data_IF_547047349500
#
_entry.id   IF_547047349500
#
_cell.length_a   1.000
_cell.length_b   1.000
_cell.length_c   1.000
_cell.angle_alpha   90.00
_cell.angle_beta   90.00
_cell.angle_gamma   90.00
#
_symmetry.space_group_name_H-M   'P 1'
#
loop_
_entity.id
_entity.type
_entity.pdbx_description
1 polymer ?
#
# COMPACT_ATOMS: atom_id res chain seq x y z
N UNK A 1 22.03 -28.07 21.32
CA UNK A 1 22.48 -27.29 22.85
C UNK A 1 23.98 -26.97 22.23
N UNK A 2 23.80 -25.36 21.58
CA UNK A 2 25.42 -24.39 22.03
C UNK A 2 24.84 -23.44 22.37
N UNK A 3 25.35 -22.83 23.48
CA UNK A 3 25.20 -21.63 24.00
C UNK A 3 25.72 -20.49 23.97
N UNK A 4 24.97 -19.06 23.81
CA UNK A 4 25.72 -17.99 23.22
C UNK A 4 26.28 -17.27 24.49
N UNK A 5 27.80 -17.51 24.37
CA UNK A 5 28.57 -16.42 25.48
C UNK A 5 28.37 -15.15 25.22
N UNK A 6 28.07 -14.76 26.41
CA UNK A 6 28.19 -13.01 27.07
C UNK A 6 28.59 -11.91 26.20
N UNK A 7 27.99 -10.99 26.38
CA UNK A 7 27.80 -9.79 26.03
C UNK A 7 29.66 -8.60 26.49
N UNK A 8 30.09 -8.83 25.73
CA UNK A 8 31.17 -7.78 25.53
C UNK A 8 30.65 -6.35 25.48
N UNK A 9 30.25 -5.47 26.35
CA UNK A 9 30.35 -4.30 26.73
C UNK A 9 31.56 -3.85 26.13
N UNK A 10 31.78 -2.61 25.07
CA UNK A 10 32.28 -2.32 24.56
C UNK A 10 32.85 -0.99 25.58
N UNK A 11 34.10 -1.27 26.34
CA UNK A 11 34.70 -0.38 27.42
C UNK A 11 35.49 0.94 26.25
N UNK A 12 34.73 1.78 25.46
CA UNK A 12 35.74 2.71 24.98
C UNK A 12 35.47 4.16 25.79
N UNK A 13 36.45 4.68 25.83
CA UNK A 13 37.05 5.99 26.98
C UNK A 13 36.12 6.83 25.97
N UNK A 14 35.10 7.55 26.99
CA UNK A 14 34.59 9.35 26.33
C UNK A 14 33.41 9.23 25.63
N UNK A 15 32.30 9.68 25.56
CA UNK A 15 31.06 10.21 25.35
C UNK A 15 30.28 9.55 24.09
N UNK A 16 29.14 8.80 24.93
CA UNK A 16 27.88 8.39 24.11
C UNK A 16 27.73 9.15 22.93
N UNK A 17 27.55 8.87 21.49
CA UNK A 17 27.43 9.31 20.50
C UNK A 17 26.51 10.31 20.80
N UNK A 18 27.07 12.10 20.99
CA UNK A 18 25.91 13.18 21.16
C UNK A 18 25.62 13.39 19.85
N UNK A 19 24.43 13.35 19.88
CA UNK A 19 23.93 14.00 18.19
C UNK A 19 24.61 15.52 17.52
N UNK A 20 25.40 15.00 16.44
CA UNK A 20 25.69 16.36 16.33
C UNK A 20 25.34 17.58 15.60
N UNK A 21 23.98 17.46 16.05
CA UNK A 21 22.83 18.10 15.46
C UNK A 21 21.38 17.97 15.85
N UNK A 22 20.66 18.82 16.86
CA UNK A 22 19.32 18.69 16.58
C UNK A 22 18.27 19.52 16.69
N UNK A 23 17.82 19.17 15.87
CA UNK A 23 16.68 20.49 14.83
C UNK A 23 15.23 19.89 15.54
N UNK A 24 14.84 20.97 16.53
CA UNK A 24 13.33 20.85 16.82
C UNK A 24 12.32 21.28 15.04
N UNK A 25 11.63 20.69 15.05
CA UNK A 25 10.65 21.00 13.70
C UNK A 25 10.02 22.16 14.54
N UNK A 26 10.09 23.30 13.76
CA UNK A 26 9.56 24.58 14.06
C UNK A 26 7.94 24.52 13.69
N UNK A 27 7.42 23.80 12.66
CA UNK A 27 6.22 23.50 11.52
C UNK A 27 6.65 22.70 10.24
N UNK A 28 5.15 22.82 9.50
CA UNK A 28 5.62 22.35 8.35
C UNK A 28 6.75 22.92 7.34
N UNK A 29 6.67 24.83 7.34
CA UNK A 29 7.15 25.69 6.78
C UNK A 29 9.07 25.41 7.00
N UNK A 30 9.34 24.29 7.88
CA UNK A 30 10.76 24.09 8.64
C UNK A 30 11.88 24.34 7.75
N UNK A 31 13.05 24.85 7.11
CA UNK A 31 13.73 25.08 6.01
C UNK A 31 15.08 23.92 6.17
N UNK A 32 15.10 23.23 7.19
CA UNK A 32 15.32 21.94 7.43
C UNK A 32 14.57 20.74 7.56
N UNK A 33 13.91 20.71 7.36
CA UNK A 33 12.69 19.75 6.53
C UNK A 33 13.37 19.37 5.46
N UNK A 34 13.82 17.84 5.25
CA UNK A 34 14.25 17.74 3.56
C UNK A 34 13.38 17.68 2.41
N UNK A 35 13.17 18.40 1.80
CA UNK A 35 12.17 18.76 0.74
C UNK A 35 11.57 17.40 0.19
N UNK A 36 12.00 16.24 0.48
CA UNK A 36 11.51 15.20 0.41
C UNK A 36 11.45 14.28 1.45
N UNK A 37 10.31 13.77 2.22
CA UNK A 37 10.16 13.10 3.50
C UNK A 37 9.86 11.66 3.55
N UNK A 38 9.55 11.35 2.19
CA UNK A 38 9.06 9.96 1.89
C UNK A 38 9.77 8.65 2.29
N UNK A 39 9.69 7.63 3.10
CA UNK A 39 10.21 6.76 3.36
C UNK A 39 10.83 5.67 2.70
N UNK A 40 9.87 5.69 1.44
CA UNK A 40 10.21 5.02 -0.05
C UNK A 40 11.49 5.95 -0.36
N UNK A 41 11.42 7.16 -0.61
CA UNK A 41 12.52 7.83 -1.63
C UNK A 41 13.95 7.73 -0.57
N UNK A 42 13.95 7.93 0.71
CA UNK A 42 14.65 7.98 1.95
C UNK A 42 15.59 6.46 1.85
N UNK A 43 14.64 5.63 1.74
CA UNK A 43 15.32 4.07 2.08
C UNK A 43 15.91 3.58 0.08
N UNK A 44 15.83 4.48 -0.48
CA UNK A 44 15.89 3.92 -2.30
C UNK A 44 17.24 5.06 -2.65
N UNK A 45 17.14 6.28 -1.80
CA UNK A 45 17.78 7.13 -2.08
C UNK A 45 17.40 8.74 -2.84
N UNK A 46 16.26 8.31 -3.32
CA UNK A 46 15.61 9.26 -4.54
C UNK A 46 15.50 10.72 -3.78
N UNK A 47 15.50 11.02 -2.50
CA UNK A 47 15.97 12.16 -1.79
C UNK A 47 17.14 12.92 -2.24
N UNK A 48 18.03 12.04 -2.04
CA UNK A 48 19.35 12.39 -2.74
C UNK A 48 19.18 13.56 -4.33
N UNK A 49 18.37 12.12 -4.80
CA UNK A 49 18.29 13.21 -6.12
C UNK A 49 17.57 14.23 -6.60
N UNK A 50 16.26 14.49 -5.82
CA UNK A 50 15.30 14.96 -5.67
C UNK A 50 16.13 16.54 -5.54
N UNK A 51 17.38 16.45 -4.12
CA UNK A 51 17.77 17.67 -3.37
C UNK A 51 18.72 18.02 -4.83
N UNK A 52 19.12 16.93 -5.62
CA UNK A 52 20.03 18.23 -6.88
C UNK A 52 18.99 18.17 -7.72
N UNK A 53 17.97 18.58 -8.01
CA UNK A 53 17.07 18.76 -9.00
C UNK A 53 16.77 17.84 -10.01
N UNK A 54 16.56 16.60 -10.31
CA UNK A 54 16.62 15.34 -10.92
C UNK A 54 15.64 14.88 -10.37
N UNK A 55 14.63 15.07 -11.19
CA UNK A 55 13.07 14.57 -11.08
C UNK A 55 12.56 13.70 -12.44
N UNK A 56 13.16 13.51 -13.24
CA UNK A 56 13.16 12.47 -14.51
C UNK A 56 12.45 13.19 -15.77
N UNK A 57 12.58 15.19 -15.88
CA UNK A 57 12.42 15.88 -17.24
C UNK A 57 12.88 15.30 -18.19
N UNK A 58 12.16 15.17 -18.87
CA UNK A 58 12.40 14.93 -20.27
C UNK A 58 12.51 13.05 -20.75
N UNK A 59 12.14 12.30 -19.73
CA UNK A 59 12.08 10.72 -19.96
C UNK A 59 10.55 10.84 -20.54
N UNK A 60 10.58 9.88 -21.27
CA UNK A 60 9.50 9.06 -21.11
C UNK A 60 9.00 7.60 -20.95
N UNK A 61 8.46 7.04 -20.29
CA UNK A 61 7.99 5.79 -19.30
C UNK A 61 6.54 5.61 -20.11
N UNK A 62 6.98 4.22 -20.59
CA UNK A 62 5.88 3.83 -21.25
C UNK A 62 5.43 2.24 -19.86
N UNK A 63 4.01 2.62 -19.16
CA UNK A 63 3.80 1.90 -18.17
C UNK A 63 2.99 0.62 -19.00
N UNK A 64 3.14 -0.78 -18.88
CA UNK A 64 2.63 -2.29 -19.24
C UNK A 64 1.55 -2.69 -18.29
N UNK A 65 0.68 -2.29 -18.50
CA UNK A 65 -0.78 -2.70 -16.83
C UNK A 65 -1.87 -3.20 -17.04
N UNK A 66 -2.78 -3.03 -16.38
CA UNK A 66 -4.48 -3.20 -16.23
C UNK A 66 -4.55 -1.76 -16.94
N UNK A 67 -4.46 -0.52 -17.23
CA UNK A 67 -4.65 0.78 -17.59
C UNK A 67 -4.36 1.69 -16.22
N UNK A 68 -4.86 2.84 -17.13
CA UNK A 68 -4.90 4.13 -15.98
C UNK A 68 -6.12 4.96 -15.61
N UNK A 69 -6.33 5.59 -14.48
CA UNK A 69 -7.33 6.58 -13.86
C UNK A 69 -6.48 7.65 -14.80
N UNK A 70 -6.28 8.00 -15.88
CA UNK A 70 -5.66 9.51 -15.77
C UNK A 70 -6.46 10.97 -15.53
N UNK A 71 -7.53 10.73 -14.80
CA UNK A 71 -8.78 11.86 -14.49
C UNK A 71 -8.04 11.97 -13.18
N UNK A 72 -7.26 11.18 -12.51
CA UNK A 72 -6.65 11.10 -11.17
C UNK A 72 -5.94 12.83 -10.68
N UNK A 73 -6.15 13.50 -9.81
CA UNK A 73 -5.84 14.66 -10.11
C UNK A 73 -4.33 14.42 -9.48
N UNK A 74 -3.77 13.48 -8.69
CA UNK A 74 -2.65 13.54 -8.41
C UNK A 74 -1.54 12.96 -9.98
N UNK A 75 -2.32 12.63 -11.18
CA UNK A 75 -1.76 12.57 -12.00
C UNK A 75 -2.21 13.18 -13.33
N UNK A 76 -2.30 14.49 -12.84
CA UNK A 76 -2.51 15.55 -13.88
C UNK A 76 -3.96 15.53 -14.49
N UNK A 77 -5.09 15.00 -14.28
CA UNK A 77 -5.99 14.99 -14.20
C UNK A 77 -6.52 15.55 -15.64
N UNK A 78 -5.83 14.46 -16.38
CA UNK A 78 -6.45 14.56 -17.81
C UNK A 78 -4.96 13.02 -18.57
N UNK A 79 -5.25 13.35 -20.20
CA UNK A 79 -4.71 12.37 -21.24
C UNK A 79 -4.29 13.08 -22.50
N UNK A 80 -2.92 12.96 -22.87
CA UNK A 80 -2.74 13.91 -23.62
C UNK A 80 -1.36 14.86 -23.97
N UNK A 81 -1.45 16.14 -25.05
CA UNK A 81 -0.26 16.76 -24.76
C UNK A 81 -0.49 18.01 -23.77
N UNK A 82 0.77 17.92 -22.73
CA UNK A 82 0.09 19.03 -21.84
C UNK A 82 -0.36 17.89 -20.20
N UNK A 83 -0.60 16.70 -20.47
CA UNK A 83 -0.61 16.35 -19.08
C UNK A 83 0.64 15.24 -18.53
N UNK A 84 0.44 14.66 -17.59
CA UNK A 84 1.45 13.92 -16.80
C UNK A 84 1.55 12.00 -17.49
N UNK A 85 0.04 11.86 -18.26
CA UNK A 85 -0.28 10.76 -19.39
C UNK A 85 -0.31 11.45 -20.53
N UNK A 86 1.02 11.28 -21.24
CA UNK A 86 0.75 11.43 -22.58
C UNK A 86 0.02 11.04 -23.72
N UNK A 87 0.17 9.94 -23.51
CA UNK A 87 -0.90 8.68 -24.29
C UNK A 87 -0.94 7.82 -23.93
N UNK A 88 -1.53 6.41 -24.70
CA UNK A 88 -1.31 5.23 -24.18
C UNK A 88 -2.42 4.52 -25.59
N UNK A 89 -2.59 3.22 -25.30
CA UNK A 89 -3.56 2.22 -26.02
C UNK A 89 -3.75 1.28 -25.18
N UNK A 90 -4.92 0.63 -25.42
CA UNK A 90 -5.83 -0.15 -25.23
C UNK A 90 -5.79 -1.90 -25.86
N UNK A 91 -4.93 -2.98 -25.39
CA UNK A 91 -5.04 -3.96 -26.17
C UNK A 91 -5.98 -4.94 -26.19
N UNK A 92 -6.94 -4.83 -25.18
CA UNK A 92 -7.84 -5.89 -24.83
C UNK A 92 -9.21 -5.25 -24.69
N UNK A 93 -9.65 -4.23 -24.04
CA UNK A 93 -10.93 -3.85 -23.21
C UNK A 93 -11.35 -4.32 -22.25
N UNK A 94 -12.31 -3.60 -21.20
CA UNK A 94 -13.12 -4.33 -20.09
C UNK A 94 -13.43 -5.55 -19.66
N UNK A 95 -14.02 -6.47 -20.69
CA UNK A 95 -14.17 -7.36 -20.62
C UNK A 95 -13.41 -8.79 -21.06
N UNK A 96 -12.16 -8.20 -20.97
CA UNK A 96 -11.16 -9.64 -21.42
C UNK A 96 -10.90 -10.14 -20.29
N UNK A 97 -10.60 -11.25 -20.19
CA UNK A 97 -10.41 -12.56 -19.33
C UNK A 97 -9.06 -13.39 -19.69
N UNK A 98 -8.37 -12.84 -20.88
CA UNK A 98 -7.03 -14.13 -21.24
C UNK A 98 -7.20 -15.18 -22.23
N UNK A 99 -8.83 -15.75 -22.28
CA UNK A 99 -9.35 -16.39 -22.91
C UNK A 99 -10.28 -15.93 -24.56
N UNK A 100 -11.35 -14.46 -23.67
CA UNK A 100 -11.49 -14.37 -25.01
C UNK A 100 -11.22 -13.45 -26.04
N UNK A 101 -11.80 -13.10 -26.88
CA UNK A 101 -11.23 -12.29 -27.91
C UNK A 101 -11.20 -10.95 -27.59
N UNK A 102 -9.80 -10.04 -27.11
CA UNK A 102 -9.53 -8.48 -27.38
C UNK A 102 -10.31 -7.86 -27.72
N UNK A 103 -10.62 -6.62 -27.55
CA UNK A 103 -11.31 -5.60 -28.23
C UNK A 103 -10.71 -4.24 -28.02
N UNK A 104 -9.58 -3.82 -28.90
CA UNK A 104 -8.74 -3.22 -28.89
C UNK A 104 -9.06 -1.13 -28.74
N UNK A 105 -8.38 -0.58 -28.54
CA UNK A 105 -9.06 0.82 -28.91
C UNK A 105 -7.71 1.73 -28.31
N UNK A 106 -8.11 2.98 -28.76
CA UNK A 106 -6.94 3.96 -28.18
C UNK A 106 -7.47 4.79 -26.63
N UNK A 107 -8.04 4.35 -25.92
CA UNK A 107 -8.53 4.78 -24.65
C UNK A 107 -8.10 4.06 -23.36
N UNK A 108 -7.27 4.00 -22.89
CA UNK A 108 -5.76 3.12 -21.48
C UNK A 108 -6.77 3.20 -20.40
N UNK A 109 -8.07 4.09 -20.44
CA UNK A 109 -8.33 4.18 -19.24
C UNK A 109 -8.91 3.02 -18.36
N UNK A 110 -8.13 3.07 -16.92
CA UNK A 110 -9.05 1.95 -16.06
C UNK A 110 -10.00 2.33 -15.30
N UNK A 111 -11.10 1.90 -15.12
CA UNK A 111 -12.24 1.72 -14.10
C UNK A 111 -12.58 1.16 -12.91
N UNK A 112 -11.65 0.07 -13.44
CA UNK A 112 -12.29 -1.45 -12.34
C UNK A 112 -11.26 -1.99 -11.48
N UNK A 113 -9.99 -1.86 -11.79
CA UNK A 113 -9.12 -2.42 -11.03
C UNK A 113 -8.06 -1.48 -10.56
N UNK A 114 -7.51 -0.42 -11.00
CA UNK A 114 -6.79 0.35 -10.51
C UNK A 114 -5.03 0.05 -10.25
N UNK A 115 -4.67 -1.23 -10.80
CA UNK A 115 -3.35 -1.49 -9.95
C UNK A 115 -2.33 -0.52 -11.09
N UNK A 116 -2.39 0.20 -12.30
CA UNK A 116 -1.37 0.52 -12.84
C UNK A 116 -1.95 2.07 -12.80
N UNK A 117 -2.86 2.81 -12.32
CA UNK A 117 -2.96 3.99 -11.37
C UNK A 117 -2.37 4.03 -10.15
N UNK A 118 -2.13 2.92 -9.86
CA UNK A 118 -0.97 3.30 -8.24
C UNK A 118 0.57 2.82 -8.83
N UNK A 119 0.87 1.75 -9.63
CA UNK A 119 1.93 1.99 -10.18
C UNK A 119 2.21 3.28 -11.08
N UNK A 120 1.55 4.25 -11.63
CA UNK A 120 1.48 5.48 -12.10
C UNK A 120 1.94 5.99 -11.33
N UNK A 121 1.31 6.76 -9.92
CA UNK A 121 1.58 7.37 -8.90
C UNK A 121 2.92 6.77 -8.18
N UNK A 122 3.65 5.81 -8.13
CA UNK A 122 5.13 5.81 -7.65
C UNK A 122 5.65 6.16 -8.55
N UNK A 123 5.69 6.32 -10.04
CA UNK A 123 6.38 6.80 -10.97
C UNK A 123 6.50 7.89 -11.30
N UNK A 124 5.34 8.49 -10.87
CA UNK A 124 4.61 10.16 -11.73
C UNK A 124 3.85 10.52 -10.55
N UNK A 125 3.50 10.45 -9.97
CA UNK A 125 2.86 11.50 -9.28
C UNK A 125 3.07 13.03 -8.46
N UNK A 126 2.41 13.81 -9.07
CA UNK A 126 2.64 15.83 -9.02
C UNK A 126 2.65 16.04 -7.69
N UNK A 127 3.92 16.25 -7.40
CA UNK A 127 4.07 16.82 -5.51
C UNK A 127 2.92 17.78 -5.41
N UNK A 128 2.91 18.29 -4.16
CA UNK A 128 1.75 19.37 -3.73
C UNK A 128 0.16 19.17 -3.60
N UNK A 129 0.07 17.87 -4.04
CA UNK A 129 -1.58 16.81 -3.51
C UNK A 129 -1.93 16.87 -1.96
N UNK A 130 -3.34 16.67 -2.10
CA UNK A 130 -3.64 16.65 -0.45
C UNK A 130 -2.94 15.97 0.09
N UNK A 131 -2.16 14.54 -0.10
CA UNK A 131 -1.82 13.56 0.32
C UNK A 131 -0.47 13.94 0.51
N UNK A 132 0.45 14.74 0.25
CA UNK A 132 1.62 15.08 0.60
C UNK A 132 2.66 13.62 -0.37
N UNK A 133 2.43 13.40 -1.07
CA UNK A 133 3.31 12.75 -1.59
C UNK A 133 3.88 12.93 -3.15
N UNK A 134 4.99 11.94 -3.80
CA UNK A 134 5.14 12.59 -4.82
C UNK A 134 6.35 11.38 -5.81
N UNK A 135 5.90 11.11 -7.14
CA UNK A 135 6.43 9.88 -7.63
C UNK A 135 7.96 9.97 -8.12
N UNK A 136 8.15 9.03 -7.29
CA UNK A 136 10.22 9.19 -8.68
C UNK A 136 10.44 9.85 -9.13
N UNK A 137 9.92 9.86 -10.23
CA UNK A 137 10.26 10.66 -11.41
C UNK A 137 8.96 11.77 -11.94
N UNK A 138 8.65 12.55 -11.19
CA UNK A 138 7.46 13.52 -11.55
C UNK A 138 7.91 14.34 -12.40
N UNK A 139 8.79 14.93 -13.26
CA UNK A 139 8.87 15.54 -13.94
C UNK A 139 8.81 14.57 -15.46
N UNK A 140 8.54 13.50 -15.50
CA UNK A 140 8.93 12.28 -16.78
C UNK A 140 7.36 12.24 -16.96
N UNK A 141 7.41 12.16 -18.47
CA UNK A 141 5.90 11.59 -19.66
C UNK A 141 5.52 10.19 -19.10
N UNK A 142 4.33 9.81 -18.80
CA UNK A 142 4.25 8.84 -19.08
C UNK A 142 3.34 8.24 -19.81
N UNK A 143 3.28 6.83 -20.83
CA UNK A 143 2.15 6.59 -21.62
C UNK A 143 1.25 5.46 -21.13
N UNK A 144 0.06 4.95 -21.05
CA UNK A 144 0.32 3.97 -20.01
C UNK A 144 -0.61 2.67 -21.36
N UNK A 145 -0.28 1.37 -21.26
CA UNK A 145 -0.22 0.53 -22.27
C UNK A 145 -1.04 -0.71 -21.57
N UNK A 146 -2.49 -1.02 -21.75
CA UNK A 146 -3.67 -1.45 -21.08
C UNK A 146 -3.76 -2.82 -21.82
N UNK A 147 -3.03 -4.07 -20.77
CA UNK A 147 -3.02 -5.05 -21.45
C UNK A 147 -3.90 -6.22 -20.56
N UNK A 148 -4.65 -5.76 -19.35
CA UNK A 148 -5.47 -6.89 -18.66
C UNK A 148 -7.22 -5.82 -18.96
N UNK A 149 -8.06 -6.97 -19.03
CA UNK A 149 -9.57 -6.09 -18.70
C UNK A 149 -9.97 -6.12 -17.09
N UNK A 150 -10.71 -5.66 -17.10
CA UNK A 150 -11.00 -5.36 -15.25
C UNK A 150 -10.89 -6.93 -14.26
N UNK A 151 -10.90 -8.40 -15.26
CA UNK A 151 -10.37 -9.64 -14.35
C UNK A 151 -9.04 -10.08 -15.46
N UNK A 152 -8.85 -11.73 -15.09
CA UNK A 152 -8.15 -12.40 -15.94
C UNK A 152 -6.61 -12.09 -15.97
N UNK A 153 -6.21 -12.77 -17.16
CA UNK A 153 -4.87 -13.19 -17.51
C UNK A 153 -4.78 -12.53 -18.90
N UNK A 154 -3.08 -12.33 -19.17
CA UNK A 154 -2.67 -11.80 -20.07
C UNK A 154 -1.96 -12.66 -20.66
N UNK A 155 -1.91 -13.05 -22.41
CA UNK A 155 -1.58 -13.36 -22.90
C UNK A 155 0.05 -13.13 -23.31
N UNK A 156 1.16 -14.00 -23.49
CA UNK A 156 2.22 -13.23 -23.99
C UNK A 156 2.39 -12.63 -25.47
N UNK A 157 1.42 -12.82 -26.37
CA UNK A 157 1.16 -12.04 -27.81
C UNK A 157 1.03 -10.55 -27.35
N UNK A 158 -0.17 -10.34 -26.68
CA UNK A 158 -0.49 -9.02 -26.16
C UNK A 158 0.26 -7.97 -25.43
N UNK A 159 1.10 -9.35 -24.51
CA UNK A 159 2.63 -8.56 -23.87
C UNK A 159 3.31 -7.93 -24.82
N UNK A 160 3.76 -8.83 -26.08
CA UNK A 160 5.24 -8.44 -26.84
C UNK A 160 4.48 -7.39 -28.08
N UNK A 161 3.09 -7.12 -28.23
CA UNK A 161 2.71 -5.99 -29.06
C UNK A 161 2.61 -4.79 -27.89
N UNK A 162 2.50 -4.61 -26.89
CA UNK A 162 2.42 -4.00 -25.92
C UNK A 162 4.17 -3.29 -25.66
N UNK A 163 4.75 -4.36 -25.62
CA UNK A 163 6.24 -3.75 -25.71
C UNK A 163 7.05 -3.22 -27.17
N UNK A 164 6.12 -3.28 -28.21
CA UNK A 164 6.95 -3.29 -29.26
C UNK A 164 5.83 -2.04 -29.52
N UNK A 165 4.76 -1.72 -29.41
CA UNK A 165 4.11 -0.67 -29.52
C UNK A 165 4.62 0.66 -28.69
N UNK A 166 5.17 0.30 -27.32
CA UNK A 166 5.83 0.99 -26.38
C UNK A 166 7.16 1.48 -26.94
N UNK A 167 7.96 0.67 -27.41
CA UNK A 167 9.29 1.31 -28.11
C UNK A 167 8.78 1.95 -29.08
N UNK A 168 7.85 1.79 -30.05
CA UNK A 168 7.10 2.30 -31.66
C UNK A 168 7.05 4.11 -31.09
N UNK A 169 6.35 4.34 -29.95
CA UNK A 169 6.06 5.28 -29.51
C UNK A 169 6.97 6.40 -28.94
N UNK A 170 7.94 5.66 -28.40
CA UNK A 170 9.50 6.64 -28.42
C UNK A 170 9.59 6.32 -27.08
N UNK A 171 9.26 5.45 -26.09
CA UNK A 171 9.73 5.11 -24.85
C UNK A 171 10.82 4.93 -24.73
N UNK A 172 11.47 6.10 -23.61
CA UNK A 172 12.79 5.66 -22.99
C UNK A 172 13.03 4.49 -22.07
N UNK A 173 12.09 3.93 -20.95
CA UNK A 173 11.84 3.06 -20.23
C UNK A 173 10.74 2.81 -20.62
N UNK A 174 10.43 1.22 -20.33
CA UNK A 174 9.02 0.33 -20.27
C UNK A 174 9.23 -0.56 -18.67
N UNK A 175 8.27 0.01 -18.13
CA UNK A 175 8.13 -0.85 -16.92
C UNK A 175 6.43 -1.57 -17.11
N UNK A 176 7.22 -2.63 -16.47
CA UNK A 176 5.61 -4.38 -16.41
C UNK A 176 5.55 -4.75 -14.94
N UNK A 177 4.22 -4.42 -14.53
CA UNK A 177 3.97 -4.81 -12.86
C UNK A 177 3.32 -6.17 -13.22
N UNK A 178 3.65 -6.96 -13.66
CA UNK A 178 3.15 -7.92 -14.49
C UNK A 178 4.24 -9.17 -14.57
N UNK A 179 3.58 -10.49 -14.29
CA UNK A 179 3.88 -11.93 -15.02
C UNK A 179 3.60 -13.23 -14.62
N UNK A 180 3.92 -14.37 -14.97
CA UNK A 180 3.35 -15.21 -15.19
C UNK A 180 4.91 -16.45 -14.39
N UNK A 181 4.96 -17.21 -13.93
CA UNK A 181 5.70 -18.16 -13.80
C UNK A 181 5.97 -18.88 -14.78
N UNK A 182 6.91 -18.55 -15.61
CA UNK A 182 7.46 -18.73 -16.74
C UNK A 182 8.55 -18.21 -16.28
N UNK A 183 9.64 -18.54 -15.69
CA UNK A 183 11.33 -17.83 -15.61
C UNK A 183 12.71 -18.28 -16.83
N UNK A 184 11.87 -18.73 -17.84
CA UNK A 184 13.13 -19.03 -18.79
C UNK A 184 13.67 -18.17 -19.54
N UNK A 185 14.75 -17.73 -20.04
CA UNK A 185 15.07 -16.71 -20.64
C UNK A 185 14.93 -16.70 -21.94
N UNK A 186 14.54 -17.85 -22.80
CA UNK A 186 14.45 -18.30 -23.93
C UNK A 186 12.55 -17.90 -24.52
N UNK A 187 11.85 -17.75 -23.41
CA UNK A 187 10.48 -17.68 -23.17
C UNK A 187 10.17 -16.00 -24.15
N UNK A 188 8.66 -16.53 -24.91
CA UNK A 188 9.14 -15.63 -26.09
C UNK A 188 8.73 -14.21 -25.77
N UNK A 189 8.19 -13.56 -24.66
CA UNK A 189 8.08 -12.38 -24.21
C UNK A 189 9.57 -12.04 -23.60
N UNK A 190 10.26 -12.58 -22.68
CA UNK A 190 11.34 -12.86 -22.26
C UNK A 190 12.44 -12.35 -23.41
N UNK A 191 12.56 -13.02 -24.76
CA UNK A 191 13.38 -12.78 -26.01
C UNK A 191 12.84 -11.34 -25.97
N UNK A 192 11.64 -10.87 -26.87
CA UNK A 192 11.53 -9.47 -26.92
C UNK A 192 12.00 -8.51 -26.16
N UNK A 193 11.75 -8.88 -24.58
CA UNK A 193 12.25 -7.83 -23.96
C UNK A 193 13.84 -7.89 -23.34
N UNK A 194 14.16 -8.87 -23.91
CA UNK A 194 15.64 -9.11 -23.52
C UNK A 194 16.43 -7.80 -25.42
N UNK A 195 15.52 -8.56 -26.37
CA UNK A 195 16.25 -7.44 -27.52
C UNK A 195 15.89 -6.05 -27.36
N UNK A 196 15.08 -5.58 -26.91
CA UNK A 196 14.40 -4.83 -26.70
C UNK A 196 15.75 -3.28 -25.47
N UNK A 197 15.59 -4.33 -24.36
CA UNK A 197 17.21 -4.14 -23.77
C UNK A 197 18.38 -3.55 -24.96
N UNK A 198 18.66 -4.40 -25.16
CA UNK A 198 19.70 -4.82 -25.92
C UNK A 198 19.95 -3.28 -26.89
N UNK A 199 18.50 -3.16 -27.66
CA UNK A 199 18.66 -1.74 -28.32
C UNK A 199 18.80 -0.18 -27.64
N UNK A 200 19.19 -0.62 -26.37
CA UNK A 200 19.90 0.98 -25.02
C UNK A 200 18.75 1.04 -25.03
N UNK A 201 17.20 0.45 -25.10
CA UNK A 201 16.46 0.77 -23.56
C UNK A 201 16.10 0.41 -22.72
N UNK A 202 15.56 0.81 -21.58
CA UNK A 202 15.96 0.21 -20.30
C UNK A 202 14.39 -0.59 -19.85
N UNK A 203 14.37 -1.61 -19.47
CA UNK A 203 13.24 -2.43 -19.14
C UNK A 203 13.05 -2.15 -17.78
N UNK A 204 12.01 -2.75 -16.93
CA UNK A 204 12.14 -2.72 -16.06
C UNK A 204 10.75 -3.72 -15.48
N UNK A 205 11.21 -5.19 -15.03
CA UNK A 205 10.02 -5.94 -14.66
C UNK A 205 9.57 -6.39 -12.88
N UNK A 206 8.36 -6.83 -12.39
CA UNK A 206 8.36 -7.35 -11.14
C UNK A 206 8.81 -8.76 -11.55
N UNK A 207 9.62 -8.74 -10.05
CA UNK A 207 9.97 -10.77 -10.08
C UNK A 207 8.94 -11.42 -9.63
N UNK A 208 8.09 -11.39 -9.32
CA UNK A 208 6.82 -11.95 -8.91
C UNK A 208 6.60 -12.12 -7.22
N UNK A 209 5.61 -12.71 -6.90
CA UNK A 209 4.95 -12.87 -5.71
C UNK A 209 4.83 -13.93 -5.09
N UNK A 210 5.44 -14.96 -6.29
CA UNK A 210 5.49 -16.60 -5.90
C UNK A 210 6.13 -17.12 -5.37
N UNK A 211 7.32 -16.21 -4.63
CA UNK A 211 8.67 -16.62 -3.89
C UNK A 211 8.60 -17.99 -2.86
N UNK A 212 7.25 -18.37 -2.74
CA UNK A 212 7.32 -19.47 -1.61
C UNK A 212 7.33 -20.96 -2.59
N UNK A 213 7.24 -20.39 -4.13
CA UNK A 213 7.43 -21.96 -4.51
C UNK A 213 8.93 -22.21 -5.14
N UNK A 214 9.81 -21.48 -4.22
CA UNK A 214 11.15 -21.54 -4.46
C UNK A 214 12.07 -20.93 -5.83
N UNK A 215 12.94 -21.13 -6.07
CA UNK A 215 14.29 -20.49 -6.84
C UNK A 215 14.07 -20.51 -8.31
N UNK A 216 12.91 -20.83 -8.89
CA UNK A 216 12.86 -21.10 -10.31
C UNK A 216 11.20 -20.78 -10.63
N UNK A 217 10.68 -19.79 -9.86
CA UNK A 217 9.41 -19.25 -10.08
C UNK A 217 9.26 -17.63 -10.11
N UNK A 218 10.53 -17.15 -10.43
CA UNK A 218 10.58 -15.52 -11.02
C UNK A 218 9.66 -15.53 -12.10
N UNK A 219 9.13 -14.37 -12.06
CA UNK A 219 8.03 -14.29 -13.34
C UNK A 219 8.65 -13.75 -14.54
N UNK A 220 8.10 -14.52 -15.57
CA UNK A 220 8.64 -13.85 -16.80
C UNK A 220 7.75 -12.71 -17.48
N UNK A 221 7.84 -11.59 -18.15
CA UNK A 221 9.48 -11.69 -18.81
C UNK A 221 10.79 -10.97 -17.74
N UNK A 222 10.50 -10.84 -16.70
CA UNK A 222 11.62 -10.64 -15.70
C UNK A 222 13.21 -11.07 -15.92
N UNK A 223 12.95 -12.27 -15.97
CA UNK A 223 14.18 -12.87 -16.75
C UNK A 223 14.54 -13.04 -17.62
N UNK A 224 14.40 -11.89 -18.78
CA UNK A 224 15.08 -11.46 -19.56
C UNK A 224 16.72 -11.05 -19.32
N UNK A 225 17.60 -10.94 -20.82
CA UNK A 225 18.56 -10.61 -20.84
C UNK A 225 18.77 -9.41 -20.74
N UNK A 226 19.94 -8.71 -19.82
CA UNK A 226 19.39 -7.45 -19.68
C UNK A 226 18.39 -6.28 -19.24
N UNK A 227 17.60 -7.44 -18.83
CA UNK A 227 15.60 -7.03 -17.95
C UNK A 227 16.23 -6.94 -16.66
N UNK A 228 16.14 -5.59 -16.04
CA UNK A 228 15.93 -4.95 -14.46
C UNK A 228 14.52 -5.78 -14.17
N UNK A 229 15.24 -7.09 -13.66
CA UNK A 229 14.15 -8.17 -12.12
C UNK A 229 14.17 -7.11 -11.03
N UNK A 230 13.24 -6.90 -10.85
CA UNK A 230 13.11 -6.03 -9.29
C UNK A 230 12.15 -6.85 -8.49
N UNK A 231 12.85 -7.72 -7.24
CA UNK A 231 12.28 -7.80 -6.35
C UNK A 231 11.46 -7.02 -4.89
N UNK A 232 10.80 -6.88 -4.25
CA UNK A 232 10.24 -6.30 -2.96
C UNK A 232 11.02 -6.41 -1.43
N UNK A 233 10.69 -5.36 -0.90
CA UNK A 233 11.25 -5.02 0.24
C UNK A 233 9.77 -4.15 1.31
N UNK A 234 9.55 -4.57 2.06
CA UNK A 234 8.37 -3.55 3.34
C UNK A 234 9.62 -2.50 3.51
N UNK A 235 8.62 -1.66 3.36
CA UNK A 235 8.76 -0.51 3.88
C UNK A 235 8.79 0.16 5.56
N UNK A 236 9.99 0.86 6.03
CA UNK A 236 10.25 1.55 7.39
C UNK A 236 8.69 1.70 7.67
N UNK A 237 7.71 2.30 7.49
CA UNK A 237 6.61 2.92 7.98
C UNK A 237 5.67 2.27 7.06
N UNK A 238 3.87 2.58 7.59
CA UNK A 238 3.38 2.33 7.28
C UNK A 238 2.16 3.67 7.55
N UNK A 239 1.76 3.79 6.30
CA UNK A 239 0.97 5.50 6.64
C UNK A 239 -0.49 5.20 7.19
N UNK A 240 -0.78 5.29 8.57
CA UNK A 240 -1.93 5.10 9.34
C UNK A 240 -2.80 6.17 9.73
N UNK A 241 -3.42 6.19 10.89
CA UNK A 241 -4.62 7.31 10.97
C UNK A 241 -4.79 6.64 12.59
N UNK A 242 -5.08 7.92 13.40
CA UNK A 242 -4.64 8.19 14.47
C UNK A 242 -6.18 8.74 15.07
N UNK A 243 -7.06 7.77 16.01
CA UNK A 243 -8.03 8.15 16.66
C UNK A 243 -7.92 8.99 18.10
N UNK A 244 -8.14 9.82 18.67
CA UNK A 244 -7.80 11.20 19.79
C UNK A 244 -9.09 10.10 20.84
N UNK A 245 -8.28 10.04 22.01
CA UNK A 245 -9.07 9.74 23.18
C UNK A 245 -9.19 10.77 23.93
N UNK A 246 -10.75 10.98 24.22
CA UNK A 246 -11.37 12.00 25.13
C UNK A 246 -12.41 11.86 26.42
N UNK A 247 -12.30 12.09 27.78
CA UNK A 247 -12.01 11.37 28.79
C UNK A 247 -11.52 11.06 29.63
N UNK A 248 -10.58 10.28 29.20
CA UNK A 248 -9.26 10.00 30.29
C UNK A 248 -8.17 10.65 29.41
N UNK A 249 -6.95 10.25 30.48
CA UNK A 249 -5.31 10.26 29.89
C UNK A 249 -5.15 9.17 29.06
N UNK A 250 -4.59 9.37 27.50
CA UNK A 250 -3.72 8.26 26.77
C UNK A 250 -4.11 8.75 25.75
N UNK A 251 -2.61 8.30 25.18
CA UNK A 251 -1.83 9.16 23.71
C UNK A 251 -3.36 8.15 22.66
N UNK A 252 -2.98 9.14 21.39
CA UNK A 252 -3.97 8.58 20.34
C UNK A 252 -3.65 6.90 19.92
N UNK A 253 -4.82 6.70 19.18
CA UNK A 253 -4.80 5.32 19.32
C UNK A 253 -4.49 5.14 18.09
N UNK A 254 -3.36 4.28 17.03
CA UNK A 254 -3.73 4.48 15.52
C UNK A 254 -4.29 3.21 15.56
N UNK A 255 -5.28 2.86 14.47
CA UNK A 255 -6.03 2.17 13.79
C UNK A 255 -5.39 1.93 12.02
N UNK A 256 -5.81 0.71 11.94
CA UNK A 256 -5.41 0.19 10.83
C UNK A 256 -5.76 0.51 8.98
N UNK A 257 -6.15 2.03 9.14
CA UNK A 257 -6.69 2.47 7.50
C UNK A 257 -5.49 3.58 7.42
N UNK A 258 -5.66 3.69 5.75
CA UNK A 258 -4.93 4.87 4.97
C UNK A 258 -5.80 6.08 5.05
N UNK A 259 -6.90 6.05 5.40
CA UNK A 259 -7.85 7.37 5.31
C UNK A 259 -8.69 7.44 7.17
N UNK A 260 -8.49 8.66 7.40
CA UNK A 260 -9.75 8.70 8.64
C UNK A 260 -11.27 8.17 8.35
N UNK A 261 -11.36 7.35 9.47
CA UNK A 261 -13.08 7.14 9.81
C UNK A 261 -13.72 8.33 9.34
N UNK A 262 -14.71 8.17 8.38
CA UNK A 262 -15.96 9.37 7.95
C UNK A 262 -16.34 9.78 9.05
N UNK A 263 -16.03 9.83 10.05
CA UNK A 263 -17.25 9.87 11.88
C UNK A 263 -17.12 11.01 12.24
N UNK A 264 -18.71 12.19 11.93
CA UNK A 264 -18.22 13.47 12.33
C UNK A 264 -18.44 13.88 14.04
N UNK A 265 -17.41 13.99 14.86
CA UNK A 265 -17.64 14.55 15.78
C UNK A 265 -17.16 13.76 16.85
N UNK A 266 -17.24 13.65 17.97
CA UNK A 266 -16.87 12.70 19.15
C UNK A 266 -18.12 11.51 19.45
N UNK A 267 -17.59 10.28 19.47
CA UNK A 267 -18.26 8.94 20.04
C UNK A 267 -18.16 8.49 21.47
N UNK A 268 -19.23 8.17 22.13
CA UNK A 268 -18.89 7.75 23.11
C UNK A 268 -18.26 5.86 22.97
N UNK A 269 -17.29 5.54 23.83
CA UNK A 269 -17.52 3.72 23.29
C UNK A 269 -18.49 2.84 23.70
N UNK A 270 -18.32 1.91 23.41
CA UNK A 270 -18.57 0.75 23.95
C UNK A 270 -18.38 -0.84 23.85
N UNK A 271 -17.59 -1.43 24.95
CA UNK A 271 -17.20 -2.54 24.90
C UNK A 271 -18.40 -3.86 24.56
N UNK A 272 -18.32 -4.71 23.83
CA UNK A 272 -18.75 -5.55 23.77
C UNK A 272 -18.98 -7.24 24.35
N UNK A 273 -17.58 -6.71 25.78
CA UNK A 273 -17.26 -7.39 26.94
C UNK A 273 -16.73 -6.55 27.45
N UNK A 274 -16.79 -7.04 28.95
CA UNK A 274 -15.84 -6.30 30.26
C UNK A 274 -14.78 -7.07 29.91
N UNK A 275 -14.53 -8.19 29.66
CA UNK A 275 -12.92 -9.26 29.61
C UNK A 275 -12.82 -9.16 28.39
N UNK A 276 -10.90 -9.06 28.33
CA UNK A 276 -10.62 -9.05 27.72
C UNK A 276 -10.18 -9.98 26.96
N UNK A 277 -10.22 -11.26 27.50
CA UNK A 277 -9.94 -12.37 27.18
C UNK A 277 -11.24 -13.35 26.52
N UNK A 278 -12.45 -12.89 26.25
CA UNK A 278 -13.54 -13.38 25.60
C UNK A 278 -13.10 -13.58 24.13
N UNK A 279 -12.85 -14.87 23.62
CA UNK A 279 -11.87 -15.11 22.47
C UNK A 279 -12.84 -15.47 21.61
N UNK A 280 -14.48 -15.14 21.93
CA UNK A 280 -15.67 -15.46 20.90
C UNK A 280 -16.47 -13.97 21.05
N UNK A 281 -16.17 -13.30 21.39
CA UNK A 281 -16.53 -11.97 21.40
C UNK A 281 -17.43 -11.10 20.10
N UNK A 282 -18.44 -10.86 20.45
CA UNK A 282 -19.60 -10.76 19.41
C UNK A 282 -19.30 -12.16 18.25
N UNK A 283 -19.14 -12.92 18.96
CA UNK A 283 -19.65 -14.32 17.48
C UNK A 283 -20.55 -14.62 17.66
N UNK A 284 -21.57 -15.06 18.48
CA UNK A 284 -22.73 -14.86 18.39
C UNK A 284 -23.97 -13.48 18.78
N UNK A 285 -24.93 -13.64 18.76
CA UNK A 285 -25.74 -12.17 18.65
C UNK A 285 -25.28 -11.79 19.94
N UNK A 286 -25.36 -10.35 19.91
CA UNK A 286 -25.53 -9.22 21.18
C UNK A 286 -27.01 -9.36 22.13
N UNK A 287 -26.59 -9.84 23.64
CA UNK A 287 -27.68 -9.69 24.56
C UNK A 287 -28.49 -8.84 24.17
N UNK A 288 -29.40 -9.13 24.48
CA UNK A 288 -31.43 -8.36 24.34
C UNK A 288 -31.23 -6.94 25.23
N UNK A 289 -30.18 -7.21 26.11
CA UNK A 289 -30.46 -5.98 26.74
C UNK A 289 -29.04 -5.15 26.22
N UNK A 290 -28.59 -5.29 25.42
CA UNK A 290 -27.77 -4.52 24.65
C UNK A 290 -28.38 -3.08 24.00
N UNK A 291 -27.93 -1.91 24.33
CA UNK A 291 -28.87 -0.32 24.20
C UNK A 291 -28.48 -0.55 22.48
N UNK A 292 -29.14 0.54 21.89
CA UNK A 292 -29.05 1.16 20.54
C UNK A 292 -27.31 1.53 20.07
N UNK A 293 -26.52 1.01 19.44
CA UNK A 293 -25.24 1.24 19.50
C UNK A 293 -24.81 2.55 18.22
N UNK A 294 -26.06 3.11 17.63
CA UNK A 294 -26.01 3.60 16.36
C UNK A 294 -25.51 5.06 17.00
N UNK A 295 -24.91 5.75 18.23
CA UNK A 295 -24.56 6.33 18.72
C UNK A 295 -22.98 5.81 19.74
N UNK A 296 -22.49 5.18 19.10
CA UNK A 296 -21.30 4.75 19.82
C UNK A 296 -20.33 3.82 19.03
N UNK A 297 -18.77 3.90 19.46
CA UNK A 297 -17.60 2.97 18.99
C UNK A 297 -17.79 1.65 19.38
N UNK A 298 -18.40 0.94 18.65
CA UNK A 298 -18.06 -0.67 19.38
C UNK A 298 -16.72 -1.23 19.33
N UNK A 299 -16.35 -1.68 20.50
CA UNK A 299 -15.16 -2.45 21.07
C UNK A 299 -15.24 -3.63 21.29
N UNK A 300 -14.56 -4.47 20.47
CA UNK A 300 -14.65 -5.50 19.94
C UNK A 300 -13.40 -6.79 20.46
N UNK A 301 -13.10 -7.56 20.47
CA UNK A 301 -11.71 -8.41 20.34
C UNK A 301 -12.21 -9.17 19.27
N UNK A 302 -10.81 -9.58 18.56
CA UNK A 302 -10.22 -10.78 17.55
C UNK A 302 -10.20 -11.74 18.11
N UNK A 303 -10.72 -12.40 17.71
CA UNK A 303 -11.28 -13.88 18.08
C UNK A 303 -11.55 -15.40 17.21
N UNK A 304 -12.21 -15.96 17.47
CA UNK A 304 -12.52 -17.48 16.60
C UNK A 304 -13.30 -16.82 15.51
N UNK A 305 -14.58 -16.11 15.64
CA UNK A 305 -15.54 -16.12 14.47
C UNK A 305 -14.39 -14.56 13.57
N UNK A 306 -15.09 -14.57 12.09
CA UNK A 306 -14.98 -13.63 10.97
C UNK A 306 -15.14 -12.26 11.81
N UNK A 307 -14.59 -11.26 11.23
CA UNK A 307 -14.93 -9.51 11.36
C UNK A 307 -16.16 -9.66 10.72
N UNK A 308 -16.49 -9.88 9.73
CA UNK A 308 -17.59 -9.59 9.27
C UNK A 308 -18.76 -10.12 10.10
N UNK A 309 -19.03 -11.42 10.68
CA UNK A 309 -19.87 -12.20 11.63
C UNK A 309 -20.53 -11.15 12.60
N UNK A 310 -18.87 -10.45 13.40
CA UNK A 310 -18.68 -10.04 14.76
C UNK A 310 -19.08 -8.53 14.26
N UNK A 311 -19.31 -8.29 13.33
CA UNK A 311 -19.62 -6.83 12.42
C UNK A 311 -21.33 -6.68 12.95
N UNK A 312 -21.55 -7.82 11.67
CA UNK A 312 -23.35 -8.04 11.72
C UNK A 312 -24.07 -8.01 12.66
N UNK A 313 -23.37 -8.63 14.16
CA UNK A 313 -24.26 -9.21 15.13
C UNK A 313 -24.04 -7.54 16.02
N UNK A 314 -23.15 -7.15 15.73
CA UNK A 314 -23.55 -5.56 16.33
C UNK A 314 -24.10 -4.38 15.27
N UNK A 315 -24.10 -4.78 13.95
CA UNK A 315 -24.69 -3.78 13.46
C UNK A 315 -26.70 -4.20 13.94
N UNK A 316 -26.71 -5.26 13.86
CA UNK A 316 -28.00 -5.76 14.39
C UNK A 316 -28.58 -4.86 15.62
N UNK A 317 -27.63 -4.23 16.29
CA UNK A 317 -27.71 -3.48 17.51
C UNK A 317 -27.81 -1.91 17.34
N UNK A 318 -27.88 -1.31 15.81
CA UNK A 318 -27.55 -0.37 15.33
C UNK A 318 -26.30 0.17 15.30
N UNK A 319 -25.36 -0.91 15.54
CA UNK A 319 -23.55 -0.12 15.38
C UNK A 319 -22.99 0.01 14.27
N UNK A 320 -22.24 1.05 14.04
CA UNK A 320 -22.43 1.25 12.84
C UNK A 320 -20.76 1.78 12.71
N UNK A 321 -20.01 1.55 13.49
CA UNK A 321 -18.30 2.15 13.93
C UNK A 321 -17.77 1.19 15.01
N UNK A 322 -17.00 0.52 14.54
CA UNK A 322 -16.45 -0.35 15.03
C UNK A 322 -14.59 -0.32 14.93
N UNK A 323 -14.12 -0.54 16.50
CA UNK A 323 -12.33 -0.75 16.42
C UNK A 323 -12.46 -2.24 17.31
N UNK A 324 -11.91 -3.07 16.02
CA UNK A 324 -12.04 -4.05 16.14
C UNK A 324 -10.33 -4.30 17.17
N UNK A 325 -10.24 -5.05 18.18
CA UNK A 325 -8.94 -4.76 18.65
C UNK A 325 -8.11 -6.25 18.53
N UNK A 326 -6.80 -6.79 18.24
CA UNK A 326 -5.93 -7.52 18.03
C UNK A 326 -5.72 -8.46 19.53
N UNK A 327 -5.35 -9.67 19.58
CA UNK A 327 -5.31 -10.86 20.16
C UNK A 327 -3.84 -11.19 20.20
N UNK A 328 -2.98 -10.63 19.68
CA UNK A 328 -1.32 -10.76 19.38
C UNK A 328 -1.50 -11.53 18.34
N UNK A 329 -1.83 -11.66 17.30
CA UNK A 329 -1.89 -12.25 16.09
C UNK A 329 -1.33 -11.72 14.97
N UNK A 330 -1.22 -9.90 15.11
CA UNK A 330 -0.85 -9.05 14.63
C UNK A 330 -1.54 -8.00 13.66
N UNK A 331 -1.18 -6.93 13.88
CA UNK A 331 -1.89 -5.92 13.24
C UNK A 331 -1.51 -5.54 11.62
N UNK A 332 -2.50 -5.49 11.20
CA UNK A 332 -2.78 -5.67 9.52
C UNK A 332 -4.53 -5.15 9.30
N UNK A 333 -4.16 -4.88 7.82
CA UNK A 333 -5.89 -4.62 7.30
C UNK A 333 -6.21 -5.86 7.58
N UNK A 334 -7.32 -5.63 7.52
CA UNK A 334 -8.76 -6.80 8.12
C UNK A 334 -10.05 -7.16 6.73
N UNK A 335 -10.77 -7.98 6.57
CA UNK A 335 -11.62 -7.71 5.96
C UNK A 335 -12.93 -7.78 6.89
N UNK A 336 -13.42 -6.51 5.95
CA UNK A 336 -14.96 -6.15 7.09
C UNK A 336 -15.47 -6.38 6.09
N UNK A 337 -15.48 -6.89 4.88
CA UNK A 337 -16.57 -6.71 4.38
C UNK A 337 -17.16 -5.65 3.39
N UNK A 338 -18.64 -5.18 3.73
CA UNK A 338 -19.12 -4.20 3.41
C UNK A 338 -19.28 -2.83 4.52
N UNK A 339 -18.54 -3.14 5.32
CA UNK A 339 -18.90 -2.72 6.76
C UNK A 339 -17.57 -1.21 6.96
N UNK A 340 -17.60 -0.65 5.97
CA UNK A 340 -16.42 0.48 5.97
C UNK A 340 -16.33 1.59 6.49
N UNK A 341 -16.80 1.29 8.15
CA UNK A 341 -16.61 2.35 9.28
C UNK A 341 -16.14 1.24 10.17
N UNK A 342 -15.20 0.29 10.17
CA UNK A 342 -14.46 -0.84 10.94
C UNK A 342 -13.05 -0.84 10.79
N UNK A 343 -12.21 -1.24 11.39
CA UNK A 343 -10.76 -0.99 11.37
C UNK A 343 -10.29 -1.63 12.73
N UNK A 344 -8.87 -1.85 12.94
CA UNK A 344 -8.02 -3.10 13.50
C UNK A 344 -7.61 -1.96 14.50
N UNK A 345 -7.05 -2.40 15.54
CA UNK A 345 -6.50 -1.48 16.53
C UNK A 345 -5.50 -2.72 17.22
N UNK A 346 -4.09 -1.81 17.98
CA UNK A 346 -3.02 -2.79 18.84
C UNK A 346 -3.99 -3.67 20.20
N UNK A 347 -3.49 -4.18 20.52
CA UNK A 347 -4.20 -5.42 21.16
C UNK A 347 -4.20 -4.35 23.06
N UNK A 348 -2.86 -3.64 23.34
CA UNK A 348 -3.03 -2.94 24.24
C UNK A 348 -3.54 -1.89 24.59
N UNK A 349 -4.40 -1.36 23.24
CA UNK A 349 -4.87 -0.26 23.30
C UNK A 349 -6.73 -0.67 23.31
N UNK A 350 -7.15 -1.51 22.71
CA UNK A 350 -8.07 -2.03 22.99
C UNK A 350 -8.38 -2.73 24.23
N UNK A 351 -7.48 -3.30 25.08
CA UNK A 351 -7.30 -3.71 26.16
C UNK A 351 -7.86 -2.60 27.31
N UNK A 352 -7.12 -1.64 26.88
CA UNK A 352 -6.88 -0.45 27.68
C UNK A 352 -8.70 0.29 27.54
N UNK A 353 -9.40 0.37 26.63
CA UNK A 353 -10.78 1.24 26.62
C UNK A 353 -11.61 0.00 27.12
N UNK A 354 -11.22 -1.13 26.87
CA UNK A 354 -12.26 -2.47 27.54
C UNK A 354 -12.47 -2.16 28.76
N UNK A 355 -11.18 -1.90 29.67
CA UNK A 355 -10.74 -1.81 31.33
C UNK A 355 -11.34 -0.37 31.54
N UNK A 356 -11.53 0.85 30.37
CA UNK A 356 -12.14 1.92 31.42
C UNK A 356 -13.50 1.72 31.07
N UNK A 357 -14.08 1.37 29.61
CA UNK A 357 -15.66 1.12 30.16
C UNK A 357 -15.78 -0.03 30.98
N UNK A 358 -15.01 -1.07 31.37
CA UNK A 358 -15.28 -1.95 32.38
C UNK A 358 -15.49 -1.00 34.14
N UNK A 359 -14.59 -0.28 34.45
CA UNK A 359 -14.32 0.48 35.50
C UNK A 359 -15.46 1.85 35.34
N UNK A 360 -16.32 2.05 34.03
CA UNK A 360 -17.50 2.76 34.20
C UNK A 360 -16.93 4.45 33.70
N UNK A 361 -15.58 4.66 33.42
CA UNK A 361 -15.46 5.56 32.81
C UNK A 361 -16.08 6.13 31.89
N UNK A 362 -15.96 7.30 31.37
CA UNK A 362 -16.63 8.18 30.22
C UNK A 362 -15.80 8.37 29.12
N UNK A 363 -15.47 7.05 28.51
CA UNK A 363 -14.62 7.34 27.44
C UNK A 363 -15.10 7.64 25.99
N UNK A 364 -14.39 8.44 24.77
CA UNK A 364 -14.50 8.46 23.68
C UNK A 364 -13.82 8.94 22.88
N UNK A 365 -13.69 8.75 21.76
CA UNK A 365 -12.89 8.88 20.46
C UNK A 365 -13.59 9.80 19.38
N UNK A 366 -12.87 10.74 18.54
CA UNK A 366 -12.65 10.97 17.69
C UNK A 366 -11.65 10.51 16.29
N UNK A 367 -12.33 11.17 15.25
CA UNK A 367 -10.90 10.84 14.15
C UNK A 367 -10.83 11.77 13.45
N UNK A 368 -9.74 12.25 13.63
CA UNK A 368 -9.49 13.54 13.05
C UNK A 368 -9.63 13.76 11.26
N UNK A 369 -10.38 14.71 10.62
CA UNK A 369 -10.43 14.60 9.23
C UNK A 369 -9.27 15.47 8.64
N UNK A 370 -8.32 16.40 9.42
CA UNK A 370 -7.54 16.40 9.31
C UNK A 370 -5.79 16.54 9.72
N UNK A 371 -5.08 16.51 9.27
CA UNK A 371 -4.13 16.10 9.53
C UNK A 371 -3.52 15.02 8.68
N UNK A 372 -1.88 14.92 8.56
CA UNK A 372 -1.33 14.11 7.50
C UNK A 372 -1.52 12.21 8.21
N UNK A 373 -1.18 11.50 7.95
CA UNK A 373 -1.10 10.34 8.41
C UNK A 373 -0.03 10.22 9.18
N UNK A 374 -0.41 8.93 10.22
CA UNK A 374 0.75 8.66 11.21
C UNK A 374 2.29 7.52 10.67
N UNK A 375 3.39 8.25 10.33
CA UNK A 375 3.86 7.18 10.46
C UNK A 375 4.24 5.65 10.98
N UNK A 376 3.85 4.71 11.02
CA UNK A 376 3.79 3.38 12.29
C UNK A 376 4.92 3.13 11.69
N UNK A 377 5.88 2.54 11.91
CA UNK A 377 7.38 1.44 12.35
C UNK A 377 6.58 0.18 12.37
N UNK A 378 7.06 -0.47 10.70
CA UNK A 378 6.87 -1.60 10.77
C UNK A 378 8.34 -2.21 10.97
N UNK A 379 7.65 -3.79 11.69
CA UNK A 379 8.88 -4.30 12.46
C UNK A 379 9.33 -5.18 11.42
N UNK A 380 8.74 -5.55 9.88
CA UNK A 380 9.37 -6.11 9.08
C UNK A 380 10.29 -4.72 7.71
N UNK A 381 9.92 -3.54 8.45
CA UNK A 381 10.86 -2.52 7.53
C UNK A 381 12.25 -2.97 6.87
N UNK A 382 12.35 -2.43 5.66
CA UNK A 382 13.53 -3.37 4.89
C UNK A 382 14.21 -5.06 5.25
N UNK A 383 13.13 -5.51 5.10
CA UNK A 383 13.50 -6.90 4.87
C UNK A 383 12.25 -7.24 3.99
N UNK A 384 12.97 -8.25 2.90
CA UNK A 384 12.09 -8.82 1.78
C UNK A 384 11.45 -8.92 2.06
N UNK A 385 9.93 -8.53 1.32
CA UNK A 385 8.85 -8.51 1.72
C UNK A 385 7.74 -10.08 2.31
N UNK A 386 6.62 -9.85 3.06
CA UNK A 386 6.29 -11.38 3.92
C UNK A 386 6.08 -12.46 2.96
N UNK A 387 5.71 -12.41 1.54
CA UNK A 387 6.00 -13.18 0.65
C UNK A 387 7.16 -13.75 -0.32
N UNK A 388 8.32 -13.07 0.61
CA UNK A 388 9.69 -12.40 0.01
C UNK A 388 10.62 -13.20 0.14
N UNK A 389 11.03 -14.45 1.10
CA UNK A 389 11.78 -15.20 0.17
C UNK A 389 12.13 -14.97 -1.15
N UNK A 390 11.44 -15.02 -1.79
CA UNK A 390 11.61 -14.51 -3.51
C UNK A 390 10.65 -13.55 -3.95
N UNK A 391 10.89 -12.55 -3.60
CA UNK A 391 9.39 -11.81 -5.00
C UNK A 391 8.27 -11.19 -3.81
N UNK A 392 8.53 -9.93 -3.21
CA UNK A 392 6.88 -8.90 -4.34
C UNK A 392 6.25 -8.37 -3.12
N UNK A 393 5.62 -7.81 -3.27
CA UNK A 393 5.33 -6.57 -2.45
C UNK A 393 3.81 -7.59 -1.69
N UNK A 394 3.32 -7.31 -0.06
CA UNK A 394 2.53 -7.31 0.39
C UNK A 394 1.45 -5.92 0.26
N UNK A 395 0.40 -6.37 -0.36
CA UNK A 395 -0.98 -5.27 -0.72
C UNK A 395 -1.81 -5.70 -1.92
N UNK A 396 -2.88 -6.09 -1.68
CA UNK A 396 -4.16 -6.35 -2.39
C UNK A 396 -4.03 -7.78 -3.03
N UNK A 397 -4.39 -8.46 -3.39
CA UNK A 397 -4.77 -9.68 -4.19
C UNK A 397 -4.20 -10.14 -5.29
N UNK A 398 -3.18 -11.55 -4.72
CA UNK A 398 -2.73 -12.01 -6.20
C UNK A 398 -4.46 -12.07 -7.06
N UNK A 399 -4.20 -11.94 -8.48
CA UNK A 399 -5.07 -12.16 -9.29
C UNK A 399 -5.02 -14.15 -9.41
#
# INVERSE_FOLDING_TARGET
MFFLPDTKRCKGTGTDPRPVKFHVVTGPDDPQLPPDTESTHILTGVDKLHAQGIFGGGVKIGIIDTGVDYNHPVLGGGIGPGHKIIGGFDFVGDAFDGTNTPMPDDDPLDTCNGHGTHVSGIIGANPGNEFNISGVAFDASLSMYRVFGCTGTVPDDILIDALLRGVSDGNDILTLSLGGADGWTESSSSVVASRIAASGKIVTIAAGNDGDFGSWYTSGPGNGINVISVASLDNTVIPLQNATVSGVAHDPITYFDTFPLPIPGVLPIFATSNDTTVADDACDPLPDTTPDLSGYVTIIRRGTCTFVQKLTNVAAKGGNVALIYDNGSGFAAIDTGNFTNATLIQAADGEFLVSQFAAGSNVSLSFPQTGGSFNFPDDAGGMPGGMGGMGGMGGMGGF
#
